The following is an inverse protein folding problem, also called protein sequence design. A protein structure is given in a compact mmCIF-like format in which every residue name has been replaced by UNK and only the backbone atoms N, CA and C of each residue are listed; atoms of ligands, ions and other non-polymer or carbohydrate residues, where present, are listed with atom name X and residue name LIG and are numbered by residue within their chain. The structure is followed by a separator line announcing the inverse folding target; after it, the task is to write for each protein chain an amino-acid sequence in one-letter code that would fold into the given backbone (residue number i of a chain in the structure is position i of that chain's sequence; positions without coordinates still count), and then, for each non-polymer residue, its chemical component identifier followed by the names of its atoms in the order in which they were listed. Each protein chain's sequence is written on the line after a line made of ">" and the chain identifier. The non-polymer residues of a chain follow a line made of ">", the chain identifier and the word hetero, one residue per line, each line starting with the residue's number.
data_IF_550501811884
#
_entry.id   IF_550501811884
#
_cell.length_a   1.000
_cell.length_b   1.000
_cell.length_c   1.000
_cell.angle_alpha   90.00
_cell.angle_beta   90.00
_cell.angle_gamma   90.00
#
_symmetry.space_group_name_H-M   'P 1'
#
loop_
_entity.id
_entity.type
_entity.pdbx_description
1 polymer ?
#
# COMPACT_ATOMS: atom_id res chain seq x y z
N UNK A 1 -11.43 -16.02 52.74
CA UNK A 1 -12.86 -15.44 51.83
C UNK A 1 -11.78 -15.03 50.70
N UNK A 2 -11.68 -15.29 49.43
CA UNK A 2 -12.40 -15.13 48.23
C UNK A 2 -12.35 -13.32 48.05
N UNK A 3 -12.15 -13.33 47.14
CA UNK A 3 -12.45 -13.49 45.69
C UNK A 3 -11.46 -13.16 44.50
N UNK A 4 -11.00 -14.16 43.40
CA UNK A 4 -10.54 -14.65 42.47
C UNK A 4 -10.97 -13.59 41.15
N UNK A 5 -10.11 -12.99 40.55
CA UNK A 5 -10.23 -12.66 39.25
C UNK A 5 -8.94 -12.90 38.43
N UNK A 6 -8.65 -13.86 38.31
CA UNK A 6 -8.53 -14.40 36.57
C UNK A 6 -8.19 -13.08 35.67
N UNK A 7 -6.72 -13.68 35.03
CA UNK A 7 -6.14 -13.23 34.26
C UNK A 7 -5.38 -14.83 33.49
N UNK A 8 -5.68 -14.83 32.79
CA UNK A 8 -5.15 -16.56 32.53
C UNK A 8 -4.22 -16.20 31.09
N UNK A 9 -3.18 -15.87 31.26
CA UNK A 9 -2.00 -15.57 29.83
C UNK A 9 -2.31 -16.89 28.94
N UNK A 10 -3.35 -16.95 27.76
CA UNK A 10 -2.81 -18.10 27.09
C UNK A 10 -2.01 -17.06 26.14
N UNK A 11 -0.52 -17.70 26.18
CA UNK A 11 0.34 -17.33 25.47
C UNK A 11 -0.68 -18.27 23.52
N UNK A 12 -0.83 -17.45 22.72
CA UNK A 12 -1.27 -17.43 21.24
C UNK A 12 -0.42 -17.39 20.85
N UNK A 13 0.75 -18.61 20.52
CA UNK A 13 1.72 -19.05 20.12
C UNK A 13 1.27 -19.24 18.21
N UNK A 14 0.97 -17.78 17.77
CA UNK A 14 1.00 -17.46 16.71
C UNK A 14 2.30 -18.44 15.40
N UNK A 15 2.17 -19.93 14.95
CA UNK A 15 2.94 -20.50 14.04
C UNK A 15 2.63 -19.73 12.68
N UNK A 16 3.70 -18.61 12.50
CA UNK A 16 3.95 -18.07 11.20
C UNK A 16 4.44 -18.94 10.32
N UNK A 17 3.57 -19.80 9.62
CA UNK A 17 4.47 -20.29 8.12
C UNK A 17 4.57 -19.57 7.57
N UNK A 18 5.32 -18.55 6.91
CA UNK A 18 6.16 -17.74 5.90
C UNK A 18 6.16 -18.99 4.68
N UNK A 19 5.09 -19.67 4.09
CA UNK A 19 5.35 -20.24 3.24
C UNK A 19 5.63 -19.91 2.04
N UNK A 20 6.83 -20.17 1.36
CA UNK A 20 7.28 -19.83 0.43
C UNK A 20 6.71 -20.60 -0.70
N UNK A 21 5.65 -20.33 -1.90
CA UNK A 21 5.03 -20.88 -2.95
C UNK A 21 6.47 -21.96 -3.21
N UNK A 22 6.47 -22.88 -3.14
CA UNK A 22 7.42 -23.89 -3.54
C UNK A 22 6.41 -24.14 -5.29
N UNK A 23 6.86 -24.04 -6.11
CA UNK A 23 6.68 -24.38 -7.32
C UNK A 23 6.17 -26.30 -7.47
N UNK A 24 5.53 -26.41 -6.33
CA UNK A 24 4.69 -27.79 -6.83
C UNK A 24 3.70 -27.53 -7.95
N UNK A 25 3.97 -28.42 -9.08
CA UNK A 25 3.42 -28.56 -10.12
C UNK A 25 1.97 -29.15 -9.88
N UNK A 26 1.10 -28.24 -10.07
CA UNK A 26 -0.24 -28.66 -9.57
C UNK A 26 -0.67 -30.05 -10.83
N UNK A 27 -0.89 -30.92 -10.12
CA UNK A 27 -1.19 -32.15 -10.88
C UNK A 27 -2.70 -31.86 -11.45
N UNK A 28 -3.00 -31.95 -12.74
CA UNK A 28 -4.51 -32.43 -13.04
C UNK A 28 -5.79 -33.06 -12.24
N UNK A 29 -6.69 -32.69 -12.24
CA UNK A 29 -7.59 -33.34 -11.85
C UNK A 29 -8.09 -34.16 -12.77
N UNK A 30 -7.93 -35.00 -13.13
CA UNK A 30 -8.91 -35.80 -13.73
C UNK A 30 -10.08 -37.01 -13.11
N UNK A 31 -10.85 -37.64 -14.25
CA UNK A 31 -11.96 -38.74 -13.63
C UNK A 31 -13.07 -38.15 -13.20
N UNK A 32 -13.20 -36.59 -13.32
CA UNK A 32 -14.40 -35.99 -13.00
C UNK A 32 -15.33 -35.47 -14.58
N UNK A 33 -16.21 -34.35 -14.35
CA UNK A 33 -17.10 -34.03 -15.12
C UNK A 33 -17.54 -32.34 -14.96
N UNK A 34 -17.76 -31.92 -15.41
CA UNK A 34 -18.21 -30.44 -15.42
C UNK A 34 -20.25 -30.62 -15.23
N UNK A 35 -20.63 -30.02 -14.65
CA UNK A 35 -22.02 -30.58 -14.34
C UNK A 35 -22.79 -29.10 -14.24
N UNK A 36 -23.64 -28.81 -15.07
CA UNK A 36 -24.88 -27.97 -14.98
C UNK A 36 -25.99 -27.81 -13.83
N UNK A 37 -25.97 -27.61 -13.30
CA UNK A 37 -27.40 -28.14 -12.37
C UNK A 37 -28.26 -27.02 -11.54
N UNK A 38 -29.59 -26.26 -10.80
CA UNK A 38 -29.79 -25.00 -10.19
C UNK A 38 -29.06 -23.78 -10.73
N UNK A 39 -28.90 -23.53 -12.19
CA UNK A 39 -28.00 -22.25 -12.46
C UNK A 39 -26.68 -22.46 -12.22
N UNK A 40 -25.85 -22.91 -11.84
CA UNK A 40 -24.68 -22.87 -11.49
C UNK A 40 -23.83 -24.56 -12.18
N UNK A 41 -22.74 -24.21 -12.24
CA UNK A 41 -21.80 -25.27 -12.35
C UNK A 41 -20.88 -25.79 -11.42
N UNK A 42 -20.93 -27.01 -11.63
CA UNK A 42 -19.85 -27.58 -10.90
C UNK A 42 -18.70 -28.73 -11.38
N UNK A 43 -17.46 -28.89 -10.91
CA UNK A 43 -16.79 -30.53 -11.09
C UNK A 43 -17.08 -30.98 -9.77
N UNK A 44 -17.64 -32.63 -10.88
CA UNK A 44 -18.38 -33.59 -9.81
C UNK A 44 -17.51 -34.64 -10.43
N UNK A 45 -16.59 -35.32 -9.32
CA UNK A 45 -15.94 -36.75 -9.27
C UNK A 45 -16.23 -37.68 -8.10
N UNK A 46 -16.67 -39.05 -8.62
CA UNK A 46 -16.92 -40.05 -7.71
C UNK A 46 -18.22 -39.26 -6.87
N UNK A 47 -19.64 -38.80 -7.30
CA UNK A 47 -20.32 -38.43 -6.87
C UNK A 47 -20.11 -36.94 -5.34
N UNK A 48 -18.61 -36.46 -5.67
CA UNK A 48 -18.43 -35.52 -5.00
C UNK A 48 -18.02 -33.97 -5.96
N UNK A 49 -18.40 -32.76 -4.89
CA UNK A 49 -18.07 -31.82 -5.63
C UNK A 49 -16.87 -31.57 -5.40
N UNK A 50 -15.75 -30.59 -6.17
CA UNK A 50 -14.22 -30.13 -6.25
C UNK A 50 -15.22 -28.71 -5.41
N UNK A 51 -13.89 -28.24 -4.47
CA UNK A 51 -14.17 -27.30 -4.07
C UNK A 51 -12.45 -26.58 -3.84
N UNK A 52 -12.78 -25.31 -4.21
CA UNK A 52 -11.47 -24.54 -3.95
C UNK A 52 -10.82 -24.52 -5.58
N UNK A 53 -9.14 -24.72 -5.61
CA UNK A 53 -8.45 -24.50 -6.70
C UNK A 53 -8.27 -25.94 -6.97
N UNK A 54 -8.69 -26.11 -8.06
CA UNK A 54 -8.41 -27.34 -9.26
C UNK A 54 -7.90 -26.97 -10.69
N UNK A 55 -6.59 -27.69 -10.83
CA UNK A 55 -6.34 -27.32 -12.36
C UNK A 55 -6.87 -28.69 -12.93
N UNK A 56 -7.87 -28.92 -14.42
CA UNK A 56 -8.92 -29.83 -15.32
C UNK A 56 -8.13 -29.72 -16.44
N UNK A 57 -7.88 -30.46 -17.15
CA UNK A 57 -7.46 -30.71 -18.73
C UNK A 57 -6.59 -29.32 -18.78
N UNK A 58 -5.64 -28.82 -17.79
CA UNK A 58 -4.45 -27.63 -18.68
C UNK A 58 -4.91 -26.45 -18.32
N UNK A 59 -6.36 -26.30 -17.44
CA UNK A 59 -7.28 -24.86 -17.53
C UNK A 59 -6.94 -24.70 -15.63
N UNK A 60 -6.59 -23.65 -15.19
CA UNK A 60 -6.92 -23.37 -13.60
C UNK A 60 -8.77 -22.90 -13.47
N UNK A 61 -9.30 -23.40 -12.11
CA UNK A 61 -10.20 -22.94 -11.67
C UNK A 61 -10.64 -23.20 -10.39
N UNK A 62 -11.80 -22.39 -9.93
CA UNK A 62 -11.61 -22.16 -8.64
C UNK A 62 -13.23 -22.09 -8.51
N UNK A 63 -14.18 -23.24 -7.14
CA UNK A 63 -15.32 -23.40 -7.10
C UNK A 63 -15.74 -22.95 -5.37
N UNK A 64 -14.76 -22.49 -4.89
CA UNK A 64 -15.03 -21.90 -3.76
C UNK A 64 -15.89 -22.79 -2.35
N UNK A 65 -16.19 -23.17 -1.55
CA UNK A 65 -16.43 -23.70 -0.20
C UNK A 65 -17.68 -24.75 -0.28
N UNK A 66 -18.85 -24.29 -1.36
CA UNK A 66 -19.71 -24.83 -2.04
C UNK A 66 -19.45 -25.66 -3.26
N UNK A 67 -18.59 -25.24 -3.97
CA UNK A 67 -18.64 -25.91 -5.35
C UNK A 67 -18.58 -25.32 -6.39
N UNK A 68 -19.68 -24.16 -5.78
CA UNK A 68 -20.14 -23.20 -7.32
C UNK A 68 -18.60 -22.34 -7.96
N UNK A 69 -18.39 -23.39 -9.47
CA UNK A 69 -17.89 -22.33 -10.26
C UNK A 69 -17.34 -20.80 -10.15
N UNK A 70 -16.71 -20.45 -10.18
CA UNK A 70 -16.64 -18.96 -10.13
C UNK A 70 -16.40 -17.91 -11.72
N UNK A 71 -16.57 -16.69 -11.71
CA UNK A 71 -16.52 -16.57 -12.97
C UNK A 71 -16.00 -14.49 -12.50
N UNK A 72 -15.07 -14.01 -13.51
CA UNK A 72 -14.87 -12.72 -13.37
C UNK A 72 -13.77 -12.38 -12.14
N UNK A 73 -13.73 -11.50 -11.55
CA UNK A 73 -12.85 -10.92 -10.45
C UNK A 73 -13.47 -11.55 -9.22
N UNK A 74 -12.25 -11.99 -8.41
CA UNK A 74 -12.30 -13.05 -7.42
C UNK A 74 -11.47 -12.50 -6.52
N UNK A 75 -11.63 -12.24 -4.98
CA UNK A 75 -10.38 -11.91 -4.04
C UNK A 75 -10.98 -13.53 -3.18
N UNK A 76 -9.56 -14.03 -3.75
CA UNK A 76 -9.85 -15.27 -2.93
C UNK A 76 -8.29 -15.85 -2.34
N UNK A 77 -8.19 -16.93 -1.34
CA UNK A 77 -6.71 -17.78 -1.03
C UNK A 77 -5.93 -17.93 -2.03
N UNK A 78 -4.49 -17.90 -2.10
CA UNK A 78 -3.82 -17.86 -2.71
C UNK A 78 -3.45 -19.72 -2.72
N UNK A 79 -3.65 -19.79 -4.28
CA UNK A 79 -3.03 -21.11 -5.18
C UNK A 79 -1.75 -21.90 -4.42
N UNK A 80 -1.54 -23.20 -4.94
CA UNK A 80 -0.72 -24.04 -4.60
C UNK A 80 0.00 -24.31 -3.24
N UNK A 81 -0.69 -24.09 -1.98
CA UNK A 81 -0.21 -24.67 -1.03
C UNK A 81 -0.31 -25.90 -0.89
N UNK A 82 -1.48 -26.66 -1.45
CA UNK A 82 -1.71 -27.79 -1.21
C UNK A 82 -3.63 -27.68 -0.02
N UNK A 83 -3.01 -26.48 0.84
CA UNK A 83 -4.53 -26.27 1.59
C UNK A 83 -5.86 -26.38 1.07
N UNK A 84 -5.71 -25.78 -0.20
CA UNK A 84 -6.86 -24.96 -0.94
C UNK A 84 -6.46 -25.71 -2.26
N UNK A 85 -5.98 -26.48 -2.48
CA UNK A 85 -5.91 -27.65 -3.47
C UNK A 85 -5.99 -28.65 -3.88
N UNK A 86 -7.08 -28.98 -4.84
CA UNK A 86 -7.04 -30.41 -5.03
C UNK A 86 -8.45 -31.02 -4.21
N UNK A 87 -9.52 -30.16 -3.40
CA UNK A 87 -9.93 -30.30 -2.07
C UNK A 87 -11.33 -30.80 -2.94
N UNK A 88 -12.16 -31.91 -2.64
CA UNK A 88 -13.81 -32.32 -3.10
C UNK A 88 -14.37 -32.47 -1.59
N UNK A 89 -15.35 -31.95 -1.37
CA UNK A 89 -16.14 -31.69 -0.06
C UNK A 89 -16.44 -32.82 0.41
N UNK A 90 -15.92 -34.15 -0.24
CA UNK A 90 -16.06 -35.15 1.41
C UNK A 90 -14.93 -35.06 1.88
N UNK A 91 -13.78 -34.29 1.72
CA UNK A 91 -12.52 -33.92 2.81
C UNK A 91 -12.53 -33.06 3.56
N UNK A 92 -11.91 -33.32 4.89
CA UNK A 92 -12.15 -32.12 5.79
C UNK A 92 -10.86 -31.17 4.90
N UNK A 93 -11.17 -29.83 5.40
CA UNK A 93 -10.86 -28.57 5.37
C UNK A 93 -9.81 -27.74 6.62
N UNK A 94 -8.49 -27.81 6.13
CA UNK A 94 -7.88 -26.90 7.46
C UNK A 94 -8.34 -25.97 7.79
N UNK A 95 -8.53 -25.51 8.90
CA UNK A 95 -8.47 -24.12 9.37
C UNK A 95 -7.16 -23.27 9.64
N UNK A 96 -6.62 -22.56 8.20
CA UNK A 96 -5.43 -22.07 8.21
C UNK A 96 -5.43 -20.80 7.63
N UNK A 97 -4.82 -19.48 8.20
CA UNK A 97 -5.01 -18.30 7.14
C UNK A 97 -4.38 -17.98 6.04
N UNK A 98 -4.20 -18.16 4.97
CA UNK A 98 -4.36 -17.71 3.53
C UNK A 98 -4.16 -16.42 3.32
N UNK A 99 -3.07 -15.84 2.66
CA UNK A 99 -3.04 -14.55 2.24
C UNK A 99 -4.10 -14.53 0.87
N UNK A 100 -5.19 -13.59 1.02
CA UNK A 100 -6.07 -13.60 -0.13
C UNK A 100 -5.33 -12.66 -1.35
N UNK A 101 -5.63 -12.70 -2.50
CA UNK A 101 -5.43 -11.98 -3.83
C UNK A 101 -6.41 -12.01 -4.51
N UNK A 102 -6.20 -11.05 -5.53
CA UNK A 102 -7.50 -10.49 -6.83
C UNK A 102 -6.72 -11.88 -7.59
N UNK A 103 -7.31 -11.98 -8.30
CA UNK A 103 -7.28 -13.45 -9.37
C UNK A 103 -8.76 -13.27 -10.86
N UNK A 104 -8.47 -13.06 -12.13
CA UNK A 104 -9.74 -12.65 -13.19
C UNK A 104 -9.86 -14.21 -13.18
N UNK A 105 -11.21 -14.63 -13.53
CA UNK A 105 -11.48 -15.91 -14.29
C UNK A 105 -12.28 -15.80 -15.62
N UNK A 106 -12.27 -16.12 -16.84
CA UNK A 106 -13.30 -16.08 -18.00
C UNK A 106 -14.33 -16.22 -17.65
N UNK A 107 -15.62 -15.91 -17.92
CA UNK A 107 -16.84 -16.71 -18.54
C UNK A 107 -16.92 -17.76 -18.59
N UNK A 108 -15.98 -18.91 -18.79
CA UNK A 108 -15.89 -20.00 -19.28
C UNK A 108 -15.56 -20.49 -17.31
N UNK A 109 -15.12 -19.89 -16.08
CA UNK A 109 -14.24 -20.24 -15.49
C UNK A 109 -12.78 -20.67 -14.85
N UNK A 110 -12.01 -20.32 -16.66
CA UNK A 110 -10.92 -20.92 -16.68
C UNK A 110 -9.93 -18.89 -15.96
N UNK A 111 -9.05 -19.45 -15.16
CA UNK A 111 -8.34 -18.51 -14.72
C UNK A 111 -7.08 -18.31 -15.78
N UNK A 112 -7.61 -16.34 -15.71
CA UNK A 112 -6.62 -15.29 -16.93
C UNK A 112 -5.08 -15.98 -16.03
N UNK A 113 -3.81 -16.99 -16.58
CA UNK A 113 -3.01 -16.96 -16.38
C UNK A 113 -1.84 -16.10 -17.29
N UNK A 114 -2.39 -14.58 -16.89
CA UNK A 114 -1.49 -13.38 -17.62
C UNK A 114 -0.39 -12.97 -16.35
N UNK A 115 0.89 -12.83 -16.65
CA UNK A 115 1.83 -12.52 -15.46
C UNK A 115 3.04 -11.40 -16.25
N UNK A 116 2.20 -10.10 -17.02
CA UNK A 116 2.44 -9.08 -17.30
C UNK A 116 1.57 -8.27 -17.36
N UNK A 117 1.01 -7.89 -17.95
CA UNK A 117 -0.53 -6.53 -17.59
C UNK A 117 -1.50 -7.14 -19.14
N UNK A 118 -2.84 -6.77 -18.94
CA UNK A 118 -4.01 -7.19 -18.90
C UNK A 118 -4.83 -5.72 -18.91
N UNK A 119 -5.72 -5.03 -20.36
CA UNK A 119 -6.81 -4.39 -20.13
C UNK A 119 -8.17 -5.30 -19.57
N UNK A 120 -8.91 -5.15 -18.64
CA UNK A 120 -9.79 -5.33 -18.37
C UNK A 120 -10.79 -5.32 -17.84
N UNK A 121 -12.13 -5.27 -17.71
CA UNK A 121 -12.88 -4.33 -16.89
C UNK A 121 -12.41 -4.02 -15.40
N UNK A 122 -13.22 -3.05 -15.38
CA UNK A 122 -12.69 -2.54 -14.06
C UNK A 122 -13.21 -3.27 -13.01
N UNK A 123 -13.03 -3.61 -12.05
CA UNK A 123 -13.64 -4.51 -10.84
C UNK A 123 -14.41 -3.07 -9.68
N UNK A 124 -15.72 -3.64 -9.01
CA UNK A 124 -16.73 -2.47 -8.71
C UNK A 124 -17.17 -3.21 -7.70
N UNK A 125 -18.09 -3.13 -6.66
CA UNK A 125 -19.01 -4.08 -5.50
C UNK A 125 -19.52 -4.63 -6.25
N UNK A 126 -20.06 -4.65 -7.72
CA UNK A 126 -20.81 -5.38 -8.70
C UNK A 126 -20.47 -6.89 -9.40
N UNK A 127 -19.50 -6.46 -9.85
CA UNK A 127 -19.09 -7.44 -10.47
C UNK A 127 -17.65 -8.37 -10.15
N UNK A 128 -17.68 -8.66 -8.85
CA UNK A 128 -16.74 -9.03 -8.09
C UNK A 128 -17.59 -10.32 -7.19
N UNK A 129 -16.80 -11.49 -6.98
CA UNK A 129 -17.31 -12.77 -6.18
C UNK A 129 -18.29 -13.36 -6.79
N UNK A 130 -18.34 -12.99 -8.27
CA UNK A 130 -19.70 -13.74 -8.59
C UNK A 130 -19.21 -15.41 -9.21
N UNK A 131 -20.29 -15.97 -9.27
CA UNK A 131 -19.90 -17.74 -9.97
C UNK A 131 -20.89 -17.65 -10.88
N UNK A 132 -20.72 -18.56 -11.97
CA UNK A 132 -21.09 -19.10 -12.78
C UNK A 132 -23.11 -19.04 -13.10
N UNK A 133 -23.58 -18.54 -13.77
CA UNK A 133 -25.16 -18.43 -14.03
C UNK A 133 -25.94 -17.24 -12.93
N UNK A 134 -24.88 -16.89 -12.05
CA UNK A 134 -25.27 -15.51 -11.99
C UNK A 134 -25.38 -14.39 -12.90
N UNK A 135 -26.68 -13.61 -13.00
CA UNK A 135 -26.47 -12.38 -13.66
C UNK A 135 -25.99 -10.89 -12.98
N UNK A 136 -24.81 -10.42 -13.70
CA UNK A 136 -24.02 -9.30 -13.36
C UNK A 136 -23.86 -8.25 -14.64
N UNK A 137 -23.55 -7.26 -14.57
CA UNK A 137 -23.16 -6.10 -15.91
C UNK A 137 -21.41 -6.01 -15.29
N UNK A 138 -20.84 -6.28 -16.66
CA UNK A 138 -19.79 -6.44 -16.72
C UNK A 138 -19.77 -4.85 -16.45
N UNK A 139 -18.70 -4.32 -16.19
CA UNK A 139 -18.11 -2.70 -16.00
C UNK A 139 -17.86 -2.62 -17.45
N UNK A 140 -18.29 -1.19 -17.99
CA UNK A 140 -18.16 -0.23 -18.78
C UNK A 140 -16.78 0.03 -19.16
N UNK A 141 -16.20 0.58 -17.92
CA UNK A 141 -14.98 1.64 -18.12
C UNK A 141 -14.02 0.03 -17.93
N UNK A 142 -12.93 0.09 -18.62
CA UNK A 142 -11.82 -0.75 -18.66
C UNK A 142 -10.70 -0.09 -18.38
N UNK A 143 -9.66 -0.72 -17.98
CA UNK A 143 -8.40 -0.78 -16.67
C UNK A 143 -7.41 -1.80 -17.08
N UNK A 144 -6.31 -0.84 -16.91
CA UNK A 144 -4.76 -1.45 -17.25
C UNK A 144 -4.51 -2.48 -15.93
N UNK A 145 -4.47 -3.79 -15.70
CA UNK A 145 -4.26 -4.32 -14.96
C UNK A 145 -2.52 -4.96 -14.46
N UNK A 146 -1.86 -5.31 -13.75
CA UNK A 146 -0.48 -5.84 -13.47
C UNK A 146 -1.09 -7.11 -12.78
N UNK A 147 -0.20 -7.92 -13.22
CA UNK A 147 0.22 -9.53 -12.53
C UNK A 147 1.43 -9.88 -12.17
N UNK A 148 1.13 -10.94 -11.27
CA UNK A 148 2.31 -11.58 -10.94
C UNK A 148 2.70 -12.80 -11.53
N UNK A 149 4.02 -13.00 -10.87
CA UNK A 149 4.29 -14.36 -11.85
C UNK A 149 3.48 -15.37 -11.61
N UNK A 150 2.42 -15.36 -10.39
CA UNK A 150 1.63 -16.18 -9.90
C UNK A 150 -0.10 -15.92 -10.43
N UNK A 151 -0.17 -15.12 -11.09
CA UNK A 151 -1.38 -15.00 -11.85
C UNK A 151 -2.16 -14.28 -11.05
N UNK A 152 -1.70 -13.57 -9.58
CA UNK A 152 -2.53 -12.79 -8.74
C UNK A 152 -2.53 -11.24 -9.47
N UNK A 153 -2.90 -10.56 -9.41
CA UNK A 153 -3.01 -8.77 -9.82
C UNK A 153 -1.86 -8.47 -8.64
N UNK A 154 -0.91 -7.87 -9.61
CA UNK A 154 0.47 -7.12 -8.78
C UNK A 154 0.21 -5.92 -7.75
N UNK A 155 0.84 -5.94 -7.05
CA UNK A 155 0.81 -4.81 -5.92
C UNK A 155 2.06 -3.93 -5.51
N UNK A 156 2.15 -2.99 -4.84
CA UNK A 156 3.16 -2.03 -4.93
C UNK A 156 4.04 -1.10 -6.18
N UNK A 157 5.12 -0.83 -5.77
CA UNK A 157 6.13 -0.29 -7.45
C UNK A 157 5.83 -1.02 -8.33
N UNK A 158 5.54 -0.70 -9.70
CA UNK A 158 5.82 -0.86 -10.92
C UNK A 158 6.53 0.10 -11.71
N UNK A 159 7.02 0.28 -12.89
CA UNK A 159 7.58 0.85 -13.85
C UNK A 159 7.30 0.00 -14.77
N UNK A 160 7.33 1.76 -15.63
CA UNK A 160 6.50 1.57 -17.31
C UNK A 160 6.70 2.85 -17.55
N UNK A 161 7.17 2.68 -18.68
CA UNK A 161 7.60 3.95 -19.99
C UNK A 161 8.46 5.08 -19.26
N UNK A 162 9.39 4.44 -18.15
CA UNK A 162 10.16 5.94 -18.34
C UNK A 162 9.45 5.95 -16.59
N UNK A 163 8.63 5.97 -15.77
CA UNK A 163 7.81 6.43 -14.75
C UNK A 163 7.37 5.16 -13.83
N UNK A 164 7.56 6.00 -12.58
CA UNK A 164 7.08 4.98 -11.48
C UNK A 164 5.36 5.02 -11.06
N UNK A 165 4.74 4.29 -10.79
CA UNK A 165 3.57 4.01 -10.51
C UNK A 165 3.05 3.12 -9.10
N UNK A 166 2.82 3.19 -7.81
CA UNK A 166 2.05 2.61 -6.86
C UNK A 166 0.76 1.71 -6.90
N UNK A 167 0.75 0.55 -6.79
CA UNK A 167 -0.23 -0.97 -7.23
C UNK A 167 -1.09 -0.57 -5.50
N UNK A 168 -1.66 0.13 -5.23
CA UNK A 168 -1.86 -0.11 -3.47
C UNK A 168 -2.05 -1.54 -3.03
N UNK A 169 -1.38 -1.68 -2.17
CA UNK A 169 -1.14 -3.34 -1.42
C UNK A 169 -2.20 -3.63 -0.43
N UNK A 170 -2.92 -2.15 -0.33
CA UNK A 170 -4.16 -2.53 0.58
C UNK A 170 -5.39 -2.30 0.36
N UNK A 171 -6.42 -2.72 0.85
CA UNK A 171 -7.88 -1.79 0.69
C UNK A 171 -8.26 -0.98 1.44
N UNK A 172 -9.64 -0.51 1.63
CA UNK A 172 -10.27 0.32 2.96
C UNK A 172 -10.82 -0.04 3.74
N UNK A 173 -9.96 0.28 5.26
CA UNK A 173 -10.10 -0.38 6.36
C UNK A 173 -11.65 0.39 7.31
N UNK A 174 -12.83 0.26 7.20
CA UNK A 174 -13.37 0.67 8.25
C UNK A 174 -13.69 0.13 9.99
N UNK A 175 -14.20 0.93 10.87
CA UNK A 175 -14.82 0.07 12.07
C UNK A 175 -15.00 -1.30 11.85
N UNK A 176 -15.79 -1.79 11.29
CA UNK A 176 -16.34 -3.30 10.87
C UNK A 176 -15.99 -3.63 9.93
N UNK A 177 -15.12 -3.26 8.76
CA UNK A 177 -15.39 -3.57 7.59
C UNK A 177 -14.25 -3.50 6.36
N UNK A 178 -13.48 -4.43 5.61
CA UNK A 178 -12.56 -4.36 4.81
C UNK A 178 -13.00 -4.75 3.10
N UNK A 179 -12.72 -3.57 2.45
CA UNK A 179 -12.95 -3.60 1.67
C UNK A 179 -11.69 -3.43 0.31
N UNK A 180 -11.52 -4.98 -0.30
CA UNK A 180 -10.32 -5.18 -0.84
C UNK A 180 -10.50 -4.90 -2.05
N UNK A 181 -11.22 -3.72 -2.74
CA UNK A 181 -11.50 -3.12 -3.92
C UNK A 181 -10.42 -2.54 -4.49
N UNK A 182 -9.56 -1.76 -3.92
CA UNK A 182 -8.74 -0.80 -4.33
C UNK A 182 -7.23 -1.47 -4.49
N UNK A 183 -6.93 -2.94 -3.90
CA UNK A 183 -5.96 -3.46 -4.08
C UNK A 183 -5.53 -3.59 -5.30
N UNK A 184 -4.64 -3.42 -6.01
CA UNK A 184 -3.88 -3.31 -7.13
C UNK A 184 -4.02 -2.27 -8.27
N UNK A 185 -5.11 -1.33 -7.51
CA UNK A 185 -5.18 -0.05 -8.46
C UNK A 185 -4.06 0.79 -8.77
N UNK A 186 -4.01 1.90 -9.62
CA UNK A 186 -3.24 3.11 -9.57
C UNK A 186 -3.19 4.12 -8.50
N UNK A 187 -2.67 4.22 -7.30
CA UNK A 187 -2.60 5.07 -6.35
C UNK A 187 -2.86 6.03 -7.04
N UNK A 188 -3.05 7.53 -6.28
CA UNK A 188 -3.20 8.59 -6.64
C UNK A 188 -3.20 9.46 -5.95
N UNK A 189 -2.25 10.84 -5.53
CA UNK A 189 -2.26 11.92 -4.67
C UNK A 189 -1.17 11.20 -3.42
N UNK A 190 -1.11 11.41 -2.10
CA UNK A 190 -0.83 10.74 -1.31
C UNK A 190 -0.73 9.68 -1.28
N UNK A 191 0.54 8.75 -0.71
CA UNK A 191 0.06 7.38 -0.87
C UNK A 191 1.25 7.15 0.56
N UNK A 192 1.11 6.06 1.72
CA UNK A 192 1.71 5.49 2.58
C UNK A 192 2.18 4.31 1.72
N UNK A 193 3.07 3.92 1.48
CA UNK A 193 4.05 2.60 1.37
C UNK A 193 4.51 1.58 2.60
N UNK A 194 3.35 0.72 3.47
CA UNK A 194 3.39 0.53 4.32
C UNK A 194 4.18 -1.32 3.79
N UNK A 195 4.76 -2.13 4.81
CA UNK A 195 5.27 -3.40 4.41
C UNK A 195 4.31 -3.77 5.07
N UNK A 196 3.99 -5.09 4.08
CA UNK A 196 2.47 -5.48 4.25
C UNK A 196 2.57 -7.34 3.86
N UNK A 197 2.49 -8.07 5.02
CA UNK A 197 2.45 -9.56 4.53
C UNK A 197 1.13 -9.89 4.41
N UNK A 198 0.19 -10.32 5.98
CA UNK A 198 -0.84 -10.68 6.00
C UNK A 198 -1.69 -9.08 6.83
N UNK A 199 -0.81 -8.95 7.44
CA UNK A 199 -1.09 -7.50 8.00
C UNK A 199 -0.14 -6.25 7.99
N UNK A 200 -0.33 -5.19 8.11
CA UNK A 200 1.06 -4.18 8.05
C UNK A 200 1.59 -4.22 9.11
N UNK A 201 2.91 -4.66 8.65
CA UNK A 201 4.50 -5.01 9.65
C UNK A 201 4.70 -3.40 10.47
N UNK A 202 4.25 -2.81 11.35
CA UNK A 202 4.02 -1.41 11.89
C UNK A 202 5.48 -1.33 12.31
N UNK A 203 6.36 -2.74 12.79
CA UNK A 203 7.87 -2.29 12.71
C UNK A 203 8.77 -2.01 11.50
N UNK A 204 8.04 -2.06 10.55
CA UNK A 204 9.17 -1.44 9.39
C UNK A 204 8.66 0.17 8.80
N UNK A 205 9.31 1.11 8.78
CA UNK A 205 9.03 2.48 7.99
C UNK A 205 8.06 2.41 6.93
N UNK A 206 6.99 3.26 6.66
CA UNK A 206 6.39 3.67 5.92
C UNK A 206 6.46 4.69 5.12
N UNK A 207 7.25 5.17 4.31
CA UNK A 207 7.18 6.32 3.78
C UNK A 207 6.45 6.70 2.90
N UNK A 208 6.00 8.27 2.81
CA UNK A 208 4.77 9.05 2.32
C UNK A 208 5.39 9.43 0.38
N UNK A 209 4.59 8.98 -0.17
CA UNK A 209 5.33 9.31 -1.44
C UNK A 209 3.96 10.23 -2.18
N UNK A 210 4.06 10.72 -3.21
CA UNK A 210 3.27 11.39 -3.84
C UNK A 210 3.15 11.47 -5.65
N UNK A 211 1.79 10.89 -5.65
CA UNK A 211 1.57 10.60 -7.11
C UNK A 211 0.91 11.60 -7.79
N UNK A 212 1.06 11.66 -9.13
CA UNK A 212 0.17 12.48 -9.89
C UNK A 212 -1.05 11.95 -9.43
N UNK A 213 -2.17 12.92 -9.44
CA UNK A 213 -3.50 12.96 -9.45
C UNK A 213 -4.22 12.85 -10.68
N UNK A 214 -3.84 12.27 -11.54
CA UNK A 214 -4.22 12.58 -13.10
C UNK A 214 -3.80 11.47 -13.90
N UNK A 215 -2.19 11.13 -13.60
CA UNK A 215 -1.89 10.21 -14.27
C UNK A 215 -1.23 8.89 -13.85
N UNK A 216 -0.81 8.97 -12.39
CA UNK A 216 -0.41 8.11 -11.45
C UNK A 216 1.36 8.34 -11.14
N UNK A 217 1.66 9.14 -11.65
CA UNK A 217 2.94 9.49 -12.26
C UNK A 217 3.71 9.69 -10.43
N UNK A 218 4.80 9.07 -10.10
CA UNK A 218 5.65 9.12 -8.69
C UNK A 218 6.09 10.47 -9.07
N UNK A 219 6.02 11.69 -8.41
CA UNK A 219 6.74 13.07 -8.20
C UNK A 219 8.21 12.66 -7.65
N UNK A 220 8.65 13.56 -7.93
CA UNK A 220 10.59 13.88 -7.46
C UNK A 220 10.84 15.36 -7.25
N UNK A 221 11.71 15.36 -6.02
CA UNK A 221 12.40 17.34 -6.26
C UNK A 221 11.29 18.03 -5.38
N UNK A 222 11.46 19.34 -5.84
CA UNK A 222 10.53 19.88 -4.70
C UNK A 222 8.94 20.01 -5.71
N UNK A 223 7.75 19.77 -4.62
CA UNK A 223 6.68 20.02 -5.16
C UNK A 223 5.86 20.91 -4.63
N UNK A 224 4.83 21.77 -4.83
CA UNK A 224 4.06 22.60 -4.56
C UNK A 224 2.76 22.01 -4.68
N UNK A 225 2.44 22.08 -3.12
CA UNK A 225 0.53 21.65 -3.54
C UNK A 225 -0.16 22.91 -2.80
N UNK A 226 -1.02 23.57 -3.56
CA UNK A 226 -1.28 25.03 -2.85
C UNK A 226 -0.56 25.83 -2.99
N UNK A 227 -0.72 26.13 -1.50
CA UNK A 227 0.24 26.69 -0.68
C UNK A 227 1.42 26.14 -0.21
N UNK A 228 1.71 25.39 -0.14
CA UNK A 228 2.35 24.28 0.45
C UNK A 228 3.97 23.91 -0.02
N UNK A 229 4.96 23.60 0.11
CA UNK A 229 6.31 23.20 -0.58
C UNK A 229 6.09 22.08 0.10
N UNK A 230 6.58 21.13 -0.70
CA UNK A 230 7.32 19.63 0.04
C UNK A 230 8.12 19.16 -1.15
N UNK A 231 9.38 18.17 -0.43
CA UNK A 231 10.62 17.52 -1.35
C UNK A 231 10.15 16.02 -0.90
N UNK A 232 10.19 15.78 -1.96
CA UNK A 232 10.51 14.38 -2.42
C UNK A 232 11.70 13.99 -2.95
N UNK A 233 12.30 13.02 -2.69
CA UNK A 233 13.83 12.62 -2.79
C UNK A 233 13.41 11.79 -4.05
N UNK A 234 14.82 11.53 -4.56
CA UNK A 234 14.61 10.85 -5.68
C UNK A 234 14.70 9.52 -5.47
N UNK A 235 14.20 8.75 -4.62
CA UNK A 235 13.43 7.37 -4.19
C UNK A 235 11.56 8.13 -4.62
N UNK A 236 11.64 8.85 -4.42
CA UNK A 236 10.08 9.59 -4.78
C UNK A 236 9.35 9.61 -3.07
N UNK A 237 10.25 9.28 -1.98
CA UNK A 237 9.79 9.15 -0.65
C UNK A 237 9.96 10.62 -0.28
N UNK A 238 9.34 11.08 0.61
CA UNK A 238 8.73 12.63 0.81
C UNK A 238 9.73 12.76 2.11
N UNK A 239 10.75 13.81 2.08
CA UNK A 239 11.17 13.90 2.93
C UNK A 239 10.63 15.40 4.20
N UNK A 240 11.24 14.60 5.46
CA UNK A 240 10.57 15.48 6.66
C UNK A 240 11.94 16.36 7.66
N UNK A 241 12.04 16.71 8.36
CA UNK A 241 13.14 17.21 9.25
C UNK A 241 13.99 17.92 8.52
N UNK A 242 15.40 18.62 8.71
CA UNK A 242 15.79 19.67 8.33
C UNK A 242 16.86 18.69 6.88
N UNK A 243 16.83 19.25 5.68
CA UNK A 243 17.30 19.29 4.40
C UNK A 243 18.09 19.93 3.61
N UNK A 244 19.35 19.47 3.35
CA UNK A 244 20.35 20.23 2.86
C UNK A 244 20.49 20.14 1.30
N UNK A 245 19.71 21.49 0.19
CA UNK A 245 20.15 21.18 -1.22
C UNK A 245 21.45 22.40 -1.60
N UNK A 246 22.35 21.62 -1.87
CA UNK A 246 23.77 22.12 -2.18
C UNK A 246 24.25 22.81 -0.71
N UNK A 247 24.51 24.16 -0.74
CA UNK A 247 24.68 24.87 0.13
C UNK A 247 23.63 25.28 1.46
N UNK A 248 22.25 25.06 0.80
CA UNK A 248 20.89 25.71 1.53
C UNK A 248 20.37 24.43 1.90
N UNK A 249 20.06 25.21 3.43
CA UNK A 249 19.60 24.25 4.47
C UNK A 249 17.89 24.82 4.33
N UNK A 250 17.52 23.24 4.64
CA UNK A 250 15.53 23.89 4.41
C UNK A 250 15.17 23.34 5.45
N UNK A 251 14.26 23.42 6.86
CA UNK A 251 13.19 22.70 7.20
C UNK A 251 11.82 21.75 6.60
N UNK A 252 11.53 20.69 6.61
CA UNK A 252 10.44 20.28 6.27
C UNK A 252 10.08 19.88 7.76
N UNK A 253 8.70 20.04 7.58
CA UNK A 253 7.50 19.24 8.85
C UNK A 253 7.69 17.92 9.14
N UNK A 254 7.99 17.69 10.91
CA UNK A 254 8.41 16.27 11.38
C UNK A 254 7.37 15.42 10.82
N UNK A 255 6.15 15.88 10.75
CA UNK A 255 5.23 15.36 10.89
C UNK A 255 4.47 15.20 9.48
N UNK A 256 4.22 16.37 8.76
CA UNK A 256 3.44 16.52 7.72
C UNK A 256 4.35 16.56 6.64
N UNK A 257 5.53 17.11 6.73
CA UNK A 257 6.75 17.32 5.19
C UNK A 257 6.60 18.93 4.47
N UNK A 258 5.61 19.37 5.23
CA UNK A 258 5.55 20.73 4.53
C UNK A 258 6.91 21.73 5.09
N UNK A 259 7.25 22.23 3.81
CA UNK A 259 8.27 22.81 4.56
C UNK A 259 7.98 24.33 4.91
N UNK A 260 8.64 24.95 6.04
CA UNK A 260 8.01 26.15 7.20
C UNK A 260 8.98 27.15 6.73
N UNK A 261 8.67 28.35 6.83
CA UNK A 261 8.93 29.40 6.53
C UNK A 261 8.68 30.42 7.70
N UNK A 262 9.80 31.21 8.17
CA UNK A 262 9.82 31.89 9.14
C UNK A 262 10.73 32.07 9.95
N UNK A 263 10.20 32.17 11.84
CA UNK A 263 11.05 31.71 12.77
C UNK A 263 10.59 30.19 12.87
N UNK A 264 11.75 29.37 13.13
CA UNK A 264 11.53 28.12 13.61
C UNK A 264 12.18 27.87 14.80
N UNK A 265 11.38 26.85 15.87
CA UNK A 265 12.67 26.55 16.94
C UNK A 265 12.80 25.33 17.08
N UNK A 266 13.58 24.67 17.18
CA UNK A 266 14.15 23.27 17.40
C UNK A 266 14.41 23.01 19.39
N UNK A 267 14.23 22.61 19.66
CA UNK A 267 14.58 22.96 21.50
C UNK A 267 14.61 23.80 21.79
N UNK A 268 15.53 24.31 21.90
CA UNK A 268 16.13 26.02 23.04
C UNK A 268 16.84 26.39 21.18
N UNK A 269 16.61 26.06 20.44
CA UNK A 269 17.21 27.23 19.48
C UNK A 269 16.29 27.58 18.76
N UNK A 270 16.42 28.77 18.20
CA UNK A 270 15.95 29.54 17.21
C UNK A 270 16.71 29.42 15.64
N UNK A 271 15.98 29.14 14.41
CA UNK A 271 16.26 29.36 13.31
C UNK A 271 15.66 30.31 12.21
N UNK A 272 15.84 31.09 11.57
CA UNK A 272 14.99 31.93 10.82
C UNK A 272 15.14 31.56 8.96
N UNK A 273 14.02 30.67 8.66
CA UNK A 273 14.04 29.71 7.23
C UNK A 273 13.15 31.34 6.19
N UNK A 274 13.78 31.44 5.15
CA UNK A 274 13.30 33.06 5.00
C UNK A 274 11.96 32.95 4.32
N UNK A 275 11.44 33.95 4.38
CA UNK A 275 9.38 33.95 4.49
C UNK A 275 9.30 33.58 2.92
N UNK A 276 10.06 34.26 1.92
CA UNK A 276 8.91 33.89 0.64
C UNK A 276 10.06 32.04 -0.34
N UNK A 277 11.34 31.56 0.33
CA UNK A 277 11.98 30.53 -0.30
C UNK A 277 12.20 29.26 0.87
N UNK A 278 11.95 29.69 2.18
CA UNK A 278 12.25 28.86 3.05
C UNK A 278 13.87 28.68 3.43
N UNK A 279 14.95 29.17 2.22
CA UNK A 279 16.11 29.05 2.94
C UNK A 279 16.03 29.36 3.99
N UNK A 280 17.34 28.29 5.24
CA UNK A 280 17.31 28.49 6.45
C UNK A 280 18.48 30.22 6.30
N UNK A 281 18.50 31.08 7.27
CA UNK A 281 19.52 32.30 7.47
C UNK A 281 20.69 31.91 8.19
N UNK A 282 21.69 32.70 7.60
CA UNK A 282 23.07 32.39 8.57
C UNK A 282 23.95 34.07 8.43
N UNK A 283 24.44 34.61 9.52
CA UNK A 283 25.01 36.05 9.15
C UNK A 283 24.08 36.72 10.08
N UNK A 284 24.27 38.22 9.29
CA UNK A 284 23.29 39.19 9.58
C UNK A 284 22.22 39.10 8.95
N UNK A 285 20.85 38.97 9.24
CA UNK A 285 19.58 39.42 8.73
C UNK A 285 18.82 40.03 9.04
N UNK A 286 17.60 41.00 8.33
CA UNK A 286 16.70 41.60 9.05
C UNK A 286 15.38 40.84 8.88
N UNK A 287 14.91 41.07 9.56
CA UNK A 287 13.00 40.92 10.12
C UNK A 287 12.16 41.99 10.60
N UNK A 288 11.10 42.34 9.85
CA UNK A 288 10.35 43.04 10.18
C UNK A 288 11.01 44.58 10.94
N UNK A 289 12.82 45.18 10.27
CA UNK A 289 13.07 46.40 10.37
C UNK A 289 14.20 45.73 11.78
N UNK A 290 13.90 44.93 12.48
CA UNK A 290 15.18 44.29 13.45
C UNK A 290 16.01 43.84 12.84
N UNK A 291 17.37 43.41 13.30
CA UNK A 291 18.26 42.76 12.65
C UNK A 291 18.68 41.85 13.91
N UNK A 292 18.97 40.71 13.03
CA UNK A 292 19.53 39.41 13.88
C UNK A 292 21.16 38.51 13.36
N UNK A 293 21.35 37.96 14.48
CA UNK A 293 22.55 37.27 13.71
C UNK A 293 22.26 35.39 13.76
N UNK A 294 22.47 35.25 13.06
CA UNK A 294 22.54 33.63 13.11
C UNK A 294 24.19 32.67 12.53
N UNK A 295 25.11 31.65 13.58
CA UNK A 295 25.81 31.17 13.29
C UNK A 295 25.21 30.37 12.14
N UNK A 296 27.16 29.70 11.66
CA UNK A 296 27.28 29.05 10.23
C UNK A 296 26.21 28.16 10.47
N UNK A 297 25.24 27.34 11.74
CA UNK A 297 24.87 26.45 11.96
C UNK A 297 23.39 26.82 11.72
N UNK A 298 23.16 27.82 11.45
CA UNK A 298 21.89 28.58 11.36
C UNK A 298 21.23 29.24 12.96
N UNK A 299 22.05 28.50 14.08
CA UNK A 299 21.73 29.10 15.18
C UNK A 299 21.25 29.99 15.56
N UNK A 300 20.44 30.94 16.31
CA UNK A 300 20.01 32.32 16.72
C UNK A 300 21.36 32.57 17.77
N UNK A 301 21.96 33.84 17.33
CA UNK A 301 22.81 33.98 18.78
C UNK A 301 21.98 35.25 19.62
N UNK A 302 21.76 34.81 20.48
CA UNK A 302 20.90 35.32 21.81
C UNK A 302 21.18 35.70 23.41
N UNK A 303 21.20 36.90 23.89
CA UNK A 303 22.13 37.23 25.00
C UNK A 303 23.22 37.55 24.92
N UNK A 304 23.86 37.85 23.53
CA UNK A 304 25.47 37.99 23.34
C UNK A 304 25.91 38.78 22.77
N UNK A 305 27.44 39.29 22.45
CA UNK A 305 27.75 39.89 21.22
C UNK A 305 28.16 39.19 20.66
N UNK A 306 27.97 39.92 19.48
CA UNK A 306 28.58 39.17 17.53
C UNK A 306 29.63 40.13 17.30
N UNK A 307 31.06 40.21 16.39
CA UNK A 307 31.54 41.45 16.02
C UNK A 307 31.52 43.03 16.48
N UNK A 308 30.93 42.99 18.11
CA UNK A 308 30.70 44.07 18.76
C UNK A 308 29.21 44.57 18.91
N UNK A 309 28.85 43.90 18.13
CA UNK A 309 27.12 44.15 18.40
C UNK A 309 26.35 43.28 19.13
N UNK A 310 25.95 43.93 20.29
CA UNK A 310 25.04 43.44 21.49
C UNK A 310 23.62 42.61 20.87
N UNK A 311 23.24 41.61 21.18
CA UNK A 311 21.96 40.87 20.52
C UNK A 311 21.53 40.48 22.01
N UNK A 312 19.77 41.01 22.20
CA UNK A 312 19.07 41.07 23.25
C UNK A 312 18.90 39.21 23.33
N UNK A 313 17.80 39.01 24.56
CA UNK A 313 17.83 37.67 24.85
C UNK A 313 16.30 36.59 23.72
N UNK A 314 15.79 37.86 22.73
CA UNK A 314 15.02 37.65 21.33
C UNK A 314 15.53 37.45 20.36
N UNK A 315 17.38 38.06 20.41
CA UNK A 315 18.52 37.71 19.50
C UNK A 315 18.39 39.45 18.64
N UNK A 316 17.59 40.17 18.86
CA UNK A 316 17.51 41.49 18.17
C UNK A 316 18.27 42.52 18.31
N UNK A 317 19.43 43.18 17.73
CA UNK A 317 20.49 43.80 18.25
C UNK A 317 20.17 45.15 18.72
N UNK A 318 21.01 45.32 19.62
CA UNK A 318 20.44 46.62 20.62
C UNK A 318 21.68 47.82 20.17
N UNK A 319 21.15 49.07 19.64
CA UNK A 319 22.27 50.02 19.42
C UNK A 319 22.74 50.49 20.50
#
# INVERSE_FOLDING_TARGET
>A
MKLFKKTMQVGLTVFFFGLLATNTVFADTTGGQFVDKDNRKYYVKDDHKAIYWHKIDGKTYYFGDKGEMVVGWQYVEIHGTGYRDNLFNNRPVLEIGLQEKWYYFGQDGALLEQTDKQVLEAKTSENTGKVYGEQYAPSAEKRTYYFDNNYAVKTGWTYEDGNWYYLNKLGISGDDSYNPLPIGEVAKGWTQDFHVTIDIDRSKPAPWYYLDPKTGIMQTGWYQLGNKWYYLRSSGAMATGWYQEGSTWYYLDAENGDMKTGWYKDGSIWYYLNASNGDMKTGWFQVNGKWYYAYGSGALAVNTTVDGYYVNYNGEWVK
#
